data_IF_678766800756
#
_entry.id   IF_678766800756
#
_cell.length_a   1.000
_cell.length_b   1.000
_cell.length_c   1.000
_cell.angle_alpha   90.00
_cell.angle_beta   90.00
_cell.angle_gamma   90.00
#
_symmetry.space_group_name_H-M   'P 1'
#
loop_
_entity.id
_entity.type
_entity.pdbx_description
1 polymer ?
#
# COMPACT_ATOMS: atom_id res chain seq x y z
N UNK A 1 10.97 6.68 34.84
CA UNK A 1 12.08 6.42 35.47
C UNK A 1 12.06 4.60 34.73
N UNK A 2 12.82 4.29 33.90
CA UNK A 2 12.73 2.84 33.50
C UNK A 2 12.60 2.99 31.41
N UNK A 3 14.04 3.17 31.23
CA UNK A 3 14.33 3.58 29.86
C UNK A 3 14.47 2.10 29.65
N UNK A 4 13.66 1.30 28.23
CA UNK A 4 13.45 0.52 28.03
C UNK A 4 13.89 0.61 26.39
N UNK A 5 15.45 0.56 26.55
CA UNK A 5 15.80 0.52 24.66
C UNK A 5 15.73 -0.75 24.15
N UNK A 6 14.64 -0.65 23.73
CA UNK A 6 14.41 -1.82 22.63
C UNK A 6 15.32 -1.96 21.21
N UNK A 7 16.35 -2.60 20.99
CA UNK A 7 16.99 -2.43 19.87
C UNK A 7 16.44 -3.72 18.96
N UNK A 8 15.29 -3.21 17.95
CA UNK A 8 14.67 -3.85 16.81
C UNK A 8 15.76 -4.02 15.99
N UNK A 9 16.27 -5.26 16.05
CA UNK A 9 16.33 -6.26 14.87
C UNK A 9 15.58 -6.32 13.76
N UNK A 10 15.49 -5.09 13.06
CA UNK A 10 14.98 -5.09 11.77
C UNK A 10 15.38 -6.40 10.58
N UNK A 11 14.11 -7.42 10.83
CA UNK A 11 13.84 -8.58 10.06
C UNK A 11 13.38 -8.17 8.83
N UNK A 12 13.89 -8.14 7.81
CA UNK A 12 12.91 -7.42 6.32
C UNK A 12 12.07 -8.80 5.79
N UNK A 13 11.18 -8.83 6.64
CA UNK A 13 10.22 -9.44 6.00
C UNK A 13 9.83 -9.49 4.88
N UNK A 14 10.59 -9.96 3.48
CA UNK A 14 9.72 -9.92 2.24
C UNK A 14 8.52 -11.06 2.25
N UNK A 15 7.28 -10.84 1.51
CA UNK A 15 6.19 -11.47 1.88
C UNK A 15 6.87 -13.05 1.10
N UNK A 16 7.41 -13.99 1.86
CA UNK A 16 7.74 -15.07 2.05
C UNK A 16 6.23 -15.75 1.88
N UNK A 17 5.59 -16.62 0.61
CA UNK A 17 4.59 -17.36 1.31
C UNK A 17 5.02 -18.39 2.42
N UNK A 18 3.69 -18.44 3.05
CA UNK A 18 3.99 -19.16 4.19
C UNK A 18 4.65 -20.57 4.56
N UNK A 19 5.63 -20.01 5.37
CA UNK A 19 6.69 -20.97 6.37
C UNK A 19 5.81 -22.15 6.87
N UNK A 20 4.76 -22.86 5.91
CA UNK A 20 5.29 -23.89 6.55
C UNK A 20 6.27 -24.80 6.73
N UNK A 21 7.24 -25.00 8.04
CA UNK A 21 8.64 -25.49 8.09
C UNK A 21 8.52 -26.74 6.62
N UNK A 22 9.10 -26.45 5.24
CA UNK A 22 9.50 -26.91 4.65
C UNK A 22 10.83 -27.59 5.26
N UNK A 23 10.69 -28.81 5.34
CA UNK A 23 12.00 -29.41 5.77
C UNK A 23 12.52 -29.25 4.28
N UNK A 24 14.28 -28.98 5.18
CA UNK A 24 15.48 -28.78 3.79
C UNK A 24 15.32 -29.82 2.91
N UNK A 25 14.42 -29.42 1.50
CA UNK A 25 14.76 -30.46 0.60
C UNK A 25 15.96 -30.47 0.30
N UNK A 26 16.76 -31.31 -0.26
CA UNK A 26 18.73 -31.42 0.02
C UNK A 26 17.79 -31.05 -2.02
N UNK A 27 18.16 -29.98 -2.34
CA UNK A 27 18.22 -29.26 -3.57
C UNK A 27 19.42 -30.15 -4.49
N UNK A 28 19.23 -30.21 -6.01
CA UNK A 28 20.70 -30.99 -6.21
C UNK A 28 22.03 -29.76 -6.24
N UNK A 29 22.66 -30.32 -6.14
CA UNK A 29 23.76 -29.56 -6.31
C UNK A 29 24.16 -29.44 -8.00
N UNK A 30 24.89 -28.63 -8.51
CA UNK A 30 24.94 -28.15 -9.68
C UNK A 30 26.53 -28.42 -10.17
N UNK A 31 26.75 -29.51 -10.81
CA UNK A 31 28.50 -29.59 -11.18
C UNK A 31 28.51 -28.36 -11.81
N UNK A 32 30.03 -28.07 -12.60
CA UNK A 32 30.62 -26.81 -13.15
C UNK A 32 29.94 -26.80 -14.46
N UNK A 33 29.22 -27.70 -15.81
CA UNK A 33 29.25 -28.12 -16.40
C UNK A 33 27.67 -27.53 -16.51
N UNK A 34 26.92 -28.26 -15.52
CA UNK A 34 25.19 -27.44 -15.42
C UNK A 34 25.12 -26.19 -15.06
N UNK A 35 25.90 -25.57 -14.22
CA UNK A 35 26.40 -23.85 -13.62
C UNK A 35 26.64 -23.37 -15.40
N UNK A 36 27.41 -23.68 -15.98
CA UNK A 36 27.72 -23.10 -17.25
C UNK A 36 26.46 -23.25 -18.39
N UNK A 37 25.65 -24.24 -18.37
CA UNK A 37 24.12 -24.26 -19.03
C UNK A 37 23.64 -23.57 -18.60
N UNK A 38 23.34 -23.50 -17.73
CA UNK A 38 21.83 -22.31 -16.58
C UNK A 38 22.65 -21.13 -17.08
N UNK A 39 23.60 -20.73 -17.15
CA UNK A 39 24.63 -19.46 -17.78
C UNK A 39 23.87 -18.97 -18.99
N UNK A 40 24.69 -20.08 -19.92
CA UNK A 40 24.17 -19.80 -21.09
C UNK A 40 22.93 -19.72 -21.81
N UNK A 41 21.92 -20.29 -21.17
CA UNK A 41 20.35 -20.31 -21.21
C UNK A 41 19.65 -19.10 -20.55
N UNK A 42 20.37 -18.46 -19.37
CA UNK A 42 19.99 -16.78 -18.86
C UNK A 42 20.73 -16.14 -20.39
N UNK A 43 21.53 -16.24 -20.52
CA UNK A 43 22.11 -14.99 -21.76
C UNK A 43 21.07 -14.97 -22.90
N UNK A 44 20.81 -16.00 -23.51
CA UNK A 44 19.74 -16.42 -24.34
C UNK A 44 18.87 -15.92 -24.19
N UNK A 45 17.78 -16.21 -22.99
CA UNK A 45 16.82 -15.63 -22.46
C UNK A 45 17.25 -13.97 -22.29
N UNK A 46 18.17 -13.25 -21.93
CA UNK A 46 18.15 -11.85 -21.45
C UNK A 46 17.96 -11.27 -22.92
N UNK A 47 18.88 -11.86 -24.05
CA UNK A 47 18.69 -11.57 -25.54
C UNK A 47 17.31 -11.40 -25.92
N UNK A 48 16.37 -11.91 -25.51
CA UNK A 48 15.03 -12.31 -26.17
C UNK A 48 14.04 -11.59 -25.51
N UNK A 49 14.46 -10.70 -24.18
CA UNK A 49 13.70 -10.19 -23.13
C UNK A 49 14.34 -9.12 -22.54
N UNK A 50 15.50 -9.01 -22.70
CA UNK A 50 15.37 -7.57 -20.96
C UNK A 50 15.23 -6.76 -22.20
N UNK A 51 14.83 -5.45 -21.70
CA UNK A 51 14.89 -4.17 -22.81
C UNK A 51 16.40 -3.53 -22.67
N UNK A 52 17.08 -3.72 -22.27
CA UNK A 52 18.69 -2.77 -22.07
C UNK A 52 19.44 -3.78 -22.68
N UNK A 53 19.36 -3.71 -23.88
CA UNK A 53 20.63 -4.76 -24.46
C UNK A 53 22.42 -4.28 -24.24
N UNK A 54 22.05 -3.02 -24.18
CA UNK A 54 23.59 -2.05 -24.21
C UNK A 54 24.11 -3.04 -22.51
N UNK A 55 23.38 -3.45 -21.70
CA UNK A 55 23.57 -3.94 -20.29
C UNK A 55 23.39 -5.34 -20.77
N UNK A 56 23.47 -6.03 -21.72
CA UNK A 56 23.71 -7.33 -21.26
C UNK A 56 25.18 -8.03 -21.37
N UNK A 57 25.99 -7.47 -21.52
CA UNK A 57 27.54 -8.02 -21.95
C UNK A 57 28.28 -7.76 -20.59
N UNK A 58 27.57 -6.58 -19.92
CA UNK A 58 28.23 -6.59 -18.19
C UNK A 58 27.53 -7.65 -17.76
N UNK A 59 26.15 -7.95 -17.51
CA UNK A 59 25.23 -8.82 -17.15
C UNK A 59 26.37 -10.25 -17.33
N UNK A 60 26.53 -10.41 -18.67
CA UNK A 60 26.91 -11.85 -18.84
C UNK A 60 28.02 -11.99 -18.57
N UNK A 61 29.10 -11.00 -18.56
CA UNK A 61 30.33 -11.17 -17.68
C UNK A 61 30.29 -11.49 -15.79
N UNK A 62 29.37 -10.99 -15.29
CA UNK A 62 28.95 -11.28 -13.80
C UNK A 62 28.62 -12.76 -13.99
N UNK A 63 27.33 -13.40 -14.41
CA UNK A 63 26.95 -14.45 -14.49
C UNK A 63 28.23 -15.37 -14.45
N UNK A 64 28.75 -15.62 -15.66
CA UNK A 64 30.28 -15.97 -15.95
C UNK A 64 31.25 -16.18 -14.77
N UNK A 65 31.16 -15.19 -14.07
CA UNK A 65 31.89 -14.81 -12.68
C UNK A 65 31.68 -15.85 -11.39
N UNK A 66 30.19 -16.16 -11.60
CA UNK A 66 29.02 -16.95 -10.57
C UNK A 66 29.62 -18.71 -11.01
N UNK A 67 30.01 -18.85 -11.84
CA UNK A 67 30.60 -19.99 -12.24
C UNK A 67 31.60 -20.83 -11.80
N UNK A 68 31.35 -22.03 -10.28
CA UNK A 68 32.73 -22.46 -10.15
C UNK A 68 32.94 -23.54 -10.16
N UNK A 69 34.10 -24.56 -9.78
CA UNK A 69 34.77 -25.54 -10.01
C UNK A 69 33.81 -26.68 -9.68
N UNK A 70 33.45 -26.16 -8.31
CA UNK A 70 33.20 -27.07 -7.56
C UNK A 70 31.72 -27.24 -7.28
N UNK A 71 30.77 -28.12 -7.04
CA UNK A 71 29.29 -28.33 -7.27
C UNK A 71 28.50 -27.13 -5.87
N UNK A 72 27.80 -26.37 -6.71
CA UNK A 72 27.09 -25.78 -6.15
C UNK A 72 25.68 -25.67 -5.67
N UNK A 73 25.07 -25.72 -4.58
CA UNK A 73 23.05 -25.97 -4.34
C UNK A 73 22.92 -25.06 -5.34
N UNK A 74 21.59 -25.57 -5.60
CA UNK A 74 20.79 -25.21 -6.68
C UNK A 74 20.58 -23.61 -6.14
N UNK A 75 19.95 -23.22 -5.12
CA UNK A 75 18.99 -22.49 -4.25
C UNK A 75 20.21 -21.07 -4.48
N UNK A 76 21.47 -21.48 -3.68
CA UNK A 76 22.16 -21.01 -3.36
C UNK A 76 23.45 -20.21 -4.55
N UNK A 77 22.87 -21.28 -6.22
CA UNK A 77 23.90 -20.81 -7.24
C UNK A 77 22.73 -19.98 -7.66
N UNK A 78 21.29 -19.82 -8.24
CA UNK A 78 20.30 -18.85 -8.45
C UNK A 78 20.23 -17.84 -7.53
N UNK A 79 20.68 -17.49 -6.11
CA UNK A 79 20.55 -16.38 -5.41
C UNK A 79 21.81 -15.35 -5.59
N UNK A 80 23.03 -16.58 -6.19
CA UNK A 80 24.70 -15.35 -6.46
C UNK A 80 23.56 -15.33 -7.79
N UNK A 81 23.35 -15.65 -8.91
CA UNK A 81 23.14 -14.98 -10.36
C UNK A 81 22.12 -14.17 -9.84
N UNK A 82 21.20 -13.87 -9.19
CA UNK A 82 20.20 -12.76 -8.90
C UNK A 82 21.26 -11.68 -8.57
N UNK A 83 21.86 -11.78 -7.58
CA UNK A 83 22.75 -10.55 -6.94
C UNK A 83 23.49 -10.20 -8.26
N UNK A 84 24.21 -11.15 -9.10
CA UNK A 84 24.90 -10.62 -10.05
C UNK A 84 24.20 -9.92 -11.08
N UNK A 85 22.98 -10.30 -11.52
CA UNK A 85 22.56 -9.54 -12.73
C UNK A 85 22.28 -8.41 -11.84
N UNK A 86 21.64 -8.11 -10.48
CA UNK A 86 21.14 -6.27 -10.31
C UNK A 86 21.73 -5.69 -9.73
N UNK A 87 23.39 -6.39 -9.46
CA UNK A 87 24.80 -5.15 -9.74
C UNK A 87 25.39 -4.75 -10.98
N UNK A 88 24.97 -5.85 -11.69
CA UNK A 88 25.54 -5.34 -13.03
C UNK A 88 24.76 -4.29 -13.51
N UNK A 89 23.54 -4.75 -13.79
CA UNK A 89 22.58 -3.61 -14.04
C UNK A 89 21.90 -2.22 -13.83
N UNK A 90 22.04 -2.44 -12.43
CA UNK A 90 21.35 -1.50 -11.56
C UNK A 90 19.88 -1.53 -11.79
N UNK A 91 19.21 -2.69 -12.07
CA UNK A 91 17.95 -3.16 -11.76
C UNK A 91 17.53 -3.91 -10.76
N UNK A 92 16.61 -3.60 -10.13
CA UNK A 92 16.08 -4.10 -8.88
C UNK A 92 15.32 -5.46 -8.76
N UNK A 93 14.63 -5.68 -9.98
CA UNK A 93 13.84 -6.70 -10.37
C UNK A 93 14.41 -7.85 -11.06
N UNK A 94 15.43 -7.96 -11.37
CA UNK A 94 15.99 -9.52 -11.14
C UNK A 94 16.30 -10.54 -10.24
N UNK A 95 15.63 -11.51 -10.91
CA UNK A 95 15.42 -13.17 -9.98
C UNK A 95 15.65 -13.82 -10.79
N UNK A 96 16.35 -15.02 -10.27
CA UNK A 96 16.84 -16.11 -11.20
C UNK A 96 16.06 -17.21 -9.35
N UNK A 97 15.28 -18.10 -9.75
CA UNK A 97 14.61 -19.25 -9.26
C UNK A 97 14.72 -20.47 -9.23
N UNK A 98 15.28 -21.25 -8.53
CA UNK A 98 15.52 -22.99 -8.86
C UNK A 98 14.08 -23.43 -8.25
N UNK A 99 12.84 -23.61 -9.56
CA UNK A 99 11.40 -24.27 -9.52
C UNK A 99 10.98 -24.66 -10.60
N UNK A 100 11.41 -26.17 -10.86
CA UNK A 100 10.96 -26.79 -11.46
C UNK A 100 9.47 -26.82 -11.85
N UNK A 101 9.12 -27.24 -10.57
CA UNK A 101 7.20 -26.94 -10.57
C UNK A 101 6.76 -26.05 -11.00
N UNK A 102 6.94 -24.78 -10.75
CA UNK A 102 6.56 -23.58 -11.08
C UNK A 102 6.90 -23.47 -12.48
N UNK A 103 8.05 -23.67 -13.32
CA UNK A 103 8.41 -23.87 -14.82
C UNK A 103 7.08 -24.97 -15.69
N UNK A 104 7.13 -25.86 -15.13
CA UNK A 104 5.85 -26.95 -15.51
C UNK A 104 4.66 -26.08 -15.49
N UNK A 105 4.44 -25.60 -14.58
CA UNK A 105 2.99 -24.95 -14.03
C UNK A 105 2.88 -23.93 -14.82
N UNK A 106 3.90 -23.10 -15.35
CA UNK A 106 3.58 -21.51 -16.46
C UNK A 106 4.09 -22.03 -17.72
N UNK A 107 4.59 -23.29 -17.89
CA UNK A 107 4.29 -23.70 -19.41
C UNK A 107 2.91 -24.43 -19.77
N UNK A 108 2.36 -25.08 -18.93
CA UNK A 108 0.78 -25.48 -18.29
C UNK A 108 -0.18 -24.10 -18.83
N UNK A 109 0.07 -22.95 -18.02
CA UNK A 109 -0.85 -22.00 -18.10
C UNK A 109 -0.43 -21.40 -19.67
N UNK A 110 0.81 -20.99 -19.79
CA UNK A 110 0.66 -20.08 -20.98
C UNK A 110 0.28 -21.20 -22.24
N UNK A 111 0.46 -22.12 -21.95
CA UNK A 111 -0.33 -23.82 -23.34
C UNK A 111 -1.96 -23.00 -23.26
N UNK A 112 -2.15 -23.09 -22.46
CA UNK A 112 -3.56 -22.57 -21.96
C UNK A 112 -4.20 -21.40 -21.97
N UNK A 113 -3.52 -20.66 -22.38
CA UNK A 113 -4.03 -19.33 -22.31
C UNK A 113 -3.84 -18.25 -21.23
N UNK A 114 -3.61 -19.07 -20.08
CA UNK A 114 -3.48 -18.40 -18.92
C UNK A 114 -1.99 -17.34 -18.51
N UNK A 115 -2.36 -15.97 -17.80
CA UNK A 115 -1.28 -15.52 -17.87
C UNK A 115 -0.49 -15.76 -16.61
N UNK A 116 -1.22 -16.70 -15.69
CA UNK A 116 -1.20 -17.33 -14.48
C UNK A 116 -1.17 -18.03 -13.99
N UNK A 117 -0.48 -19.52 -13.19
CA UNK A 117 -1.10 -20.55 -13.00
C UNK A 117 -2.18 -20.40 -11.42
N UNK A 118 -2.64 -21.68 -11.77
CA UNK A 118 -4.15 -22.16 -10.75
C UNK A 118 -3.51 -21.88 -9.15
N UNK A 119 -2.41 -22.21 -8.60
CA UNK A 119 -2.03 -22.56 -7.78
C UNK A 119 -2.16 -20.66 -7.33
N UNK A 120 -1.32 -19.90 -8.07
CA UNK A 120 -1.12 -18.92 -7.65
C UNK A 120 -2.73 -18.00 -7.59
N UNK A 121 -3.47 -18.26 -8.78
CA UNK A 121 -4.58 -17.78 -8.39
C UNK A 121 -5.16 -18.16 -7.39
N UNK A 122 -4.95 -19.20 -6.46
CA UNK A 122 -6.10 -19.63 -5.34
C UNK A 122 -5.19 -19.04 -4.24
N UNK A 123 -3.98 -18.40 -4.17
CA UNK A 123 -3.60 -18.00 -3.06
C UNK A 123 -3.91 -16.58 -3.05
N UNK A 124 -3.82 -16.20 -4.14
CA UNK A 124 -4.60 -14.37 -4.20
C UNK A 124 -5.81 -14.39 -3.84
N UNK A 125 -6.95 -15.22 -4.63
CA UNK A 125 -8.00 -14.98 -3.95
C UNK A 125 -8.68 -15.36 -2.64
N UNK A 126 -7.47 -16.27 -1.79
CA UNK A 126 -7.75 -16.53 -0.41
C UNK A 126 -7.20 -15.36 0.64
N UNK A 127 -5.80 -14.37 -0.44
CA UNK A 127 -5.71 -13.35 0.39
C UNK A 127 -6.68 -12.15 -0.20
N UNK A 128 -7.94 -12.17 -0.82
CA UNK A 128 -8.80 -11.35 -1.45
C UNK A 128 -8.15 -10.36 -2.82
N UNK A 129 -7.41 -10.87 -2.81
CA UNK A 129 -6.11 -10.51 -4.10
C UNK A 129 -5.59 -9.07 -3.66
N UNK A 130 -5.65 -8.64 -2.31
CA UNK A 130 -4.82 -8.31 -2.01
C UNK A 130 -5.42 -7.16 -0.95
N UNK A 131 -6.64 -6.85 -1.41
CA UNK A 131 -7.41 -5.79 -0.86
C UNK A 131 -8.11 -6.24 0.63
N UNK A 132 -6.83 -5.56 1.80
CA UNK A 132 -7.25 -6.00 2.76
C UNK A 132 -8.14 -4.53 3.49
N UNK A 133 -8.27 -3.50 3.05
CA UNK A 133 -9.10 -2.93 4.07
C UNK A 133 -10.10 -1.50 3.03
N UNK A 134 -11.66 -1.30 3.16
CA UNK A 134 -11.99 -0.49 2.89
C UNK A 134 -12.79 0.30 3.86
N UNK A 135 -12.71 1.51 4.39
CA UNK A 135 -13.37 2.10 5.41
C UNK A 135 -14.02 3.57 5.08
N UNK A 136 -14.90 4.08 5.76
CA UNK A 136 -15.61 5.66 5.14
C UNK A 136 -14.83 5.90 6.94
N UNK A 137 -13.66 7.44 6.71
CA UNK A 137 -13.57 7.54 7.81
C UNK A 137 -14.00 8.44 7.84
N UNK A 138 -13.92 9.48 9.05
CA UNK A 138 -15.03 11.15 9.39
C UNK A 138 -14.59 11.98 8.08
N UNK A 139 -15.33 12.77 8.25
CA UNK A 139 -15.74 13.59 7.30
C UNK A 139 -15.63 13.01 5.84
N UNK A 140 -16.50 12.28 5.45
CA UNK A 140 -16.31 11.19 4.37
C UNK A 140 -15.65 11.04 3.40
N UNK A 141 -14.44 10.61 3.97
CA UNK A 141 -13.48 9.63 3.34
C UNK A 141 -13.45 8.87 3.14
N UNK A 142 -12.89 8.06 1.68
CA UNK A 142 -12.94 6.76 1.85
C UNK A 142 -11.36 6.31 2.00
N UNK A 143 -11.21 5.37 2.17
CA UNK A 143 -9.87 4.94 2.61
C UNK A 143 -9.87 3.39 2.25
N UNK A 144 -8.97 3.49 1.37
CA UNK A 144 -8.49 1.75 0.87
C UNK A 144 -7.18 1.16 0.71
N UNK A 145 -7.43 0.03 1.30
CA UNK A 145 -5.52 -0.44 1.63
C UNK A 145 -5.71 -1.55 0.25
N UNK A 146 -4.53 -1.99 -0.19
CA UNK A 146 -4.59 -3.58 -0.41
C UNK A 146 -2.51 -3.57 -0.81
N UNK A 147 -2.36 -4.63 -0.76
CA UNK A 147 -0.38 -4.86 -0.74
C UNK A 147 0.24 -5.92 -1.86
N UNK A 148 -1.19 -6.01 -2.63
CA UNK A 148 -0.73 -6.03 -3.81
C UNK A 148 -1.73 -6.09 -5.29
N UNK A 149 -0.95 -5.73 -6.36
CA UNK A 149 -1.44 -5.47 -7.34
C UNK A 149 -2.02 -6.94 -8.20
N UNK A 150 -3.08 -7.27 -8.15
CA UNK A 150 -3.39 -8.72 -8.50
C UNK A 150 -4.19 -8.76 -10.25
N UNK A 151 -3.96 -9.93 -10.88
CA UNK A 151 -4.28 -9.76 -12.18
C UNK A 151 -5.62 -9.31 -12.19
N UNK A 152 -6.30 -8.38 -13.12
CA UNK A 152 -7.56 -7.53 -12.81
C UNK A 152 -8.80 -8.90 -13.65
N UNK A 153 -8.60 -9.49 -14.79
CA UNK A 153 -9.37 -10.68 -15.38
C UNK A 153 -9.90 -11.62 -14.00
N UNK A 154 -9.13 -11.47 -13.16
CA UNK A 154 -9.63 -12.56 -11.44
C UNK A 154 -9.85 -11.65 -10.77
N UNK A 155 -10.00 -9.85 -10.56
CA UNK A 155 -9.63 -9.75 -8.99
C UNK A 155 -10.69 -8.22 -9.46
N UNK A 156 -11.31 -8.10 -10.26
CA UNK A 156 -12.12 -6.94 -10.99
C UNK A 156 -12.92 -6.79 -10.28
N UNK A 157 -13.68 -7.93 -9.63
CA UNK A 157 -15.19 -7.68 -8.69
C UNK A 157 -15.08 -7.31 -7.01
N UNK A 158 -13.47 -8.08 -7.03
CA UNK A 158 -13.42 -7.46 -5.59
C UNK A 158 -12.61 -5.63 -5.60
N UNK A 159 -12.10 -4.95 -6.83
CA UNK A 159 -11.68 -3.89 -7.12
C UNK A 159 -12.93 -2.89 -7.28
N UNK A 160 -13.58 -3.53 -7.90
CA UNK A 160 -14.99 -2.87 -8.07
C UNK A 160 -15.64 -2.67 -6.97
N UNK A 161 -15.46 -3.91 -5.95
CA UNK A 161 -16.25 -3.49 -4.89
C UNK A 161 -15.44 -2.45 -3.87
N UNK A 162 -14.61 -2.20 -4.10
CA UNK A 162 -13.67 -1.56 -3.24
C UNK A 162 -13.69 0.28 -3.33
N UNK A 163 -13.63 0.43 -4.70
CA UNK A 163 -14.08 1.56 -5.65
C UNK A 163 -15.84 1.72 -5.13
N UNK A 164 -16.83 0.84 -4.96
CA UNK A 164 -17.82 1.33 -5.09
C UNK A 164 -17.75 1.66 -3.30
N UNK A 165 -17.31 1.14 -2.48
CA UNK A 165 -17.38 1.95 -1.34
C UNK A 165 -16.75 3.32 -1.55
N UNK A 166 -16.24 3.69 -1.67
CA UNK A 166 -15.25 5.31 -1.93
C UNK A 166 -16.49 6.01 -3.08
N UNK A 167 -18.05 5.69 -3.49
CA UNK A 167 -18.58 6.59 -3.59
C UNK A 167 -19.29 7.87 -2.67
N UNK A 168 -19.36 8.78 -3.54
CA UNK A 168 -20.10 9.72 -2.92
C UNK A 168 -18.80 10.53 -1.57
N UNK A 169 -17.81 9.64 -1.68
CA UNK A 169 -16.91 10.29 -0.94
C UNK A 169 -16.15 11.60 -1.74
N UNK A 170 -15.83 12.54 -0.33
CA UNK A 170 -15.45 13.94 -0.30
C UNK A 170 -13.68 13.93 -0.59
N UNK A 171 -13.17 12.75 -0.50
CA UNK A 171 -11.42 12.41 -0.67
C UNK A 171 -11.48 11.35 -0.48
N UNK A 172 -10.28 10.31 -1.48
CA UNK A 172 -10.14 9.26 -1.44
C UNK A 172 -8.33 8.78 -0.99
N UNK A 173 -8.43 8.03 -0.54
CA UNK A 173 -6.87 8.03 0.39
C UNK A 173 -6.58 6.16 -0.27
N UNK A 174 -5.84 5.81 -0.65
CA UNK A 174 -5.08 4.63 -1.37
C UNK A 174 -3.82 4.66 -0.66
N UNK A 175 -3.73 3.46 0.32
CA UNK A 175 -2.53 3.07 1.11
C UNK A 175 -2.13 2.26 0.55
N UNK A 176 -0.57 2.52 -0.14
CA UNK A 176 0.19 1.72 -0.83
C UNK A 176 1.39 0.94 0.08
N UNK A 177 1.77 2.17 1.35
CA UNK A 177 2.52 2.09 2.24
C UNK A 177 3.52 0.29 1.94
N UNK A 178 2.85 -0.54 2.15
CA UNK A 178 2.90 -2.24 2.33
C UNK A 178 2.83 -2.65 0.99
N UNK A 179 2.36 -1.82 0.11
CA UNK A 179 2.14 -2.91 -1.37
C UNK A 179 3.44 -2.77 -2.31
N UNK A 180 4.05 -3.83 -2.39
CA UNK A 180 5.21 -4.58 -3.27
C UNK A 180 4.89 -4.29 -4.98
N UNK A 181 3.28 -4.33 -5.42
CA UNK A 181 3.06 -4.09 -6.95
C UNK A 181 2.67 -4.92 -7.15
N UNK A 182 2.87 -5.63 -8.38
CA UNK A 182 2.05 -6.40 -9.12
C UNK A 182 1.65 -6.45 -10.57
N UNK A 183 0.35 -6.62 -10.92
CA UNK A 183 0.07 -6.55 -12.55
C UNK A 183 -0.77 -4.86 -12.70
N UNK A 184 0.34 -4.15 -13.29
CA UNK A 184 0.04 -2.77 -13.89
C UNK A 184 -2.00 -2.69 -14.56
N UNK A 185 -2.38 -3.87 -14.97
CA UNK A 185 -3.60 -3.40 -15.43
C UNK A 185 -4.45 -2.75 -14.76
N UNK A 186 -3.98 -3.60 -13.17
CA UNK A 186 -5.27 -3.31 -11.70
C UNK A 186 -4.75 -2.30 -11.49
N UNK A 187 -3.21 -1.42 -11.52
CA UNK A 187 -3.48 0.27 -11.57
C UNK A 187 -4.03 0.72 -12.34
N UNK A 188 -3.79 0.28 -13.15
CA UNK A 188 -4.62 1.39 -14.66
C UNK A 188 -6.58 1.18 -14.30
N UNK A 189 -7.30 -0.03 -14.29
CA UNK A 189 -8.24 -0.13 -13.52
C UNK A 189 -8.58 0.95 -12.47
N UNK A 190 -7.88 0.78 -11.26
CA UNK A 190 -8.28 1.81 -10.07
C UNK A 190 -8.02 3.13 -10.33
N UNK A 191 -7.07 3.65 -11.10
CA UNK A 191 -6.75 4.84 -11.52
C UNK A 191 -7.57 5.33 -12.82
N UNK A 192 -8.52 4.10 -13.27
CA UNK A 192 -9.80 4.74 -14.39
C UNK A 192 -11.23 5.19 -13.79
N UNK A 193 -10.65 5.43 -12.44
CA UNK A 193 -12.25 5.37 -11.53
C UNK A 193 -11.70 6.93 -11.43
N UNK A 194 -10.60 7.50 -11.46
CA UNK A 194 -10.42 8.72 -10.90
C UNK A 194 -10.47 9.93 -12.05
N UNK A 195 -10.71 9.30 -13.47
CA UNK A 195 -11.01 10.31 -14.42
C UNK A 195 -12.29 10.78 -14.74
N UNK A 196 -12.78 11.59 -15.15
CA UNK A 196 -14.69 11.55 -16.25
C UNK A 196 -14.34 10.51 -17.38
N UNK A 197 -15.56 9.87 -17.32
CA UNK A 197 -15.64 9.23 -18.60
C UNK A 197 -15.25 10.45 -19.67
N UNK A 198 -15.05 9.46 -21.15
CA UNK A 198 -15.36 10.06 -22.20
C UNK A 198 -13.81 10.91 -22.69
N UNK A 199 -13.20 11.44 -21.89
CA UNK A 199 -11.84 12.02 -21.91
C UNK A 199 -10.86 11.07 -21.65
N UNK A 200 -9.96 10.88 -22.86
CA UNK A 200 -9.05 10.11 -22.90
C UNK A 200 -7.58 10.72 -21.93
N UNK A 201 -7.30 9.86 -20.93
CA UNK A 201 -5.65 10.07 -20.27
C UNK A 201 -5.05 9.03 -20.51
N UNK A 202 -4.03 9.98 -20.83
CA UNK A 202 -2.70 8.80 -20.54
C UNK A 202 -1.99 8.90 -19.71
N UNK A 203 -1.42 7.91 -19.39
CA UNK A 203 -1.20 7.66 -17.51
C UNK A 203 0.15 7.19 -17.79
N UNK A 204 1.05 6.51 -18.59
CA UNK A 204 2.43 6.59 -19.16
C UNK A 204 2.78 5.69 -19.97
N UNK A 205 3.87 6.40 -20.89
CA UNK A 205 4.22 5.75 -21.87
C UNK A 205 5.56 4.72 -21.68
N UNK A 206 5.32 3.52 -22.58
CA UNK A 206 6.43 2.15 -21.89
C UNK A 206 7.25 1.52 -23.47
N UNK A 207 8.23 1.21 -23.49
CA UNK A 207 8.68 0.38 -24.54
C UNK A 207 8.86 -1.06 -24.09
N UNK A 208 7.98 -2.46 -24.65
CA UNK A 208 8.68 -3.77 -24.56
C UNK A 208 9.80 -4.19 -24.83
N UNK A 209 10.80 -5.08 -24.28
CA UNK A 209 10.92 -6.24 -25.58
C UNK A 209 10.30 -7.42 -25.62
N UNK A 210 9.76 -7.62 -26.65
CA UNK A 210 8.94 -8.55 -27.44
C UNK A 210 9.74 -9.49 -28.29
N UNK A 211 10.47 -10.19 -28.32
CA UNK A 211 10.93 -11.34 -29.15
C UNK A 211 12.57 -10.80 -30.03
N UNK A 212 13.24 -9.92 -28.61
CA UNK A 212 14.16 -9.14 -28.97
C UNK A 212 14.04 -7.69 -30.12
N UNK A 213 12.63 -7.57 -29.95
CA UNK A 213 12.30 -6.10 -30.59
C UNK A 213 11.71 -5.27 -29.85
N UNK A 214 12.06 -3.81 -29.72
CA UNK A 214 11.55 -3.01 -28.54
C UNK A 214 10.19 -2.61 -29.22
N UNK A 215 9.27 -2.49 -28.52
CA UNK A 215 7.72 -2.23 -28.97
C UNK A 215 7.00 -0.89 -27.89
N UNK A 216 7.06 0.49 -28.54
CA UNK A 216 6.66 1.13 -27.90
C UNK A 216 4.89 0.95 -27.60
N UNK A 217 4.67 1.31 -26.29
CA UNK A 217 3.17 1.55 -26.26
C UNK A 217 2.48 2.62 -24.91
N UNK A 218 1.64 3.11 -25.18
CA UNK A 218 1.03 3.54 -23.64
C UNK A 218 0.03 3.25 -23.05
N UNK A 219 -0.17 3.45 -22.15
CA UNK A 219 -1.23 3.39 -21.17
C UNK A 219 -2.45 4.02 -20.76
N UNK A 220 -3.39 4.20 -21.20
CA UNK A 220 -4.34 5.10 -21.19
C UNK A 220 -5.45 4.59 -20.44
N UNK A 221 -6.46 5.63 -19.51
CA UNK A 221 -7.64 5.36 -18.27
C UNK A 221 -8.46 4.17 -19.69
N UNK A 222 -8.96 3.62 -18.82
CA UNK A 222 -10.26 2.53 -19.61
C UNK A 222 -11.45 3.38 -20.23
N UNK A 223 -11.85 2.92 -21.13
CA UNK A 223 -13.34 3.51 -21.50
C UNK A 223 -14.63 3.72 -20.73
N UNK A 224 -14.29 2.55 -20.16
CA UNK A 224 -15.50 2.28 -19.22
C UNK A 224 -15.10 1.48 -17.78
N UNK A 225 -15.74 1.71 -16.69
CA UNK A 225 -15.39 1.04 -14.89
C UNK A 225 -16.82 0.86 -14.89
N UNK A 226 -17.14 -0.27 -14.25
CA UNK A 226 -18.24 -0.53 -13.48
C UNK A 226 -18.26 0.13 -12.33
N UNK A 227 -19.57 0.58 -11.72
CA UNK A 227 -19.49 1.86 -11.11
C UNK A 227 -19.22 3.29 -11.74
N UNK A 228 -19.76 4.17 -10.31
CA UNK A 228 -18.85 5.69 -10.74
C UNK A 228 -17.89 5.87 -10.37
N UNK A 229 -17.50 6.97 -11.23
CA UNK A 229 -16.19 7.45 -11.56
C UNK A 229 -16.19 8.66 -10.02
N UNK A 230 -15.34 8.87 -9.50
CA UNK A 230 -14.73 9.73 -8.88
C UNK A 230 -13.74 10.84 -9.51
N UNK A 231 -13.94 11.40 -10.43
CA UNK A 231 -13.58 12.44 -11.40
C UNK A 231 -12.66 13.92 -10.87
N UNK A 232 -13.49 14.22 -9.76
CA UNK A 232 -13.45 15.71 -9.27
C UNK A 232 -12.82 15.50 -7.49
N UNK A 233 -13.14 14.00 -7.36
CA UNK A 233 -12.84 13.49 -5.96
C UNK A 233 -11.22 13.92 -5.49
N UNK A 234 -10.90 14.45 -4.62
CA UNK A 234 -9.34 14.67 -3.78
C UNK A 234 -9.01 13.86 -3.43
N UNK A 235 -7.77 13.10 -4.78
CA UNK A 235 -7.07 11.91 -4.31
C UNK A 235 -5.27 11.75 -3.43
N UNK A 236 -5.42 11.44 -2.40
CA UNK A 236 -4.27 11.32 -1.46
C UNK A 236 -3.35 9.84 -2.07
N UNK A 237 -2.34 9.31 -2.16
CA UNK A 237 -1.63 8.23 -2.12
C UNK A 237 -0.62 7.72 -1.07
N UNK A 238 -0.78 7.06 -0.36
CA UNK A 238 0.25 6.50 0.65
C UNK A 238 1.27 5.74 0.54
N UNK A 239 2.63 6.41 0.65
CA UNK A 239 3.51 5.38 0.42
C UNK A 239 4.43 5.08 1.46
N UNK A 240 5.14 3.97 1.25
CA UNK A 240 6.19 4.16 2.12
C UNK A 240 7.47 3.15 1.65
N UNK A 241 8.83 3.08 2.56
CA UNK A 241 10.08 2.37 2.07
C UNK A 241 10.22 1.21 1.62
N UNK A 242 8.76 0.62 1.78
CA UNK A 242 9.04 -0.59 1.22
C UNK A 242 7.89 -1.17 -0.29
N UNK A 243 6.82 0.51 -0.63
CA UNK A 243 6.25 0.51 -1.82
C UNK A 243 6.82 -0.15 -3.08
N UNK A 244 6.71 -0.72 -3.94
CA UNK A 244 7.39 -1.02 -5.24
C UNK A 244 6.94 -1.40 -6.35
N UNK A 245 7.38 -1.03 -7.30
CA UNK A 245 6.84 -1.28 -9.05
C UNK A 245 5.65 -1.12 -9.07
N UNK A 246 4.71 -1.74 -9.61
CA UNK A 246 3.10 -0.88 -9.94
C UNK A 246 2.47 0.50 -8.88
N UNK A 247 2.78 -0.20 -7.29
CA UNK A 247 2.52 0.87 -6.62
C UNK A 247 2.95 1.83 -6.96
N UNK A 248 4.39 2.12 -6.87
CA UNK A 248 5.13 3.48 -7.12
C UNK A 248 4.86 3.79 -8.78
N UNK A 249 4.73 2.94 -9.95
CA UNK A 249 3.82 3.65 -10.86
C UNK A 249 2.28 4.23 -10.58
N UNK A 250 1.52 3.70 -9.96
CA UNK A 250 0.29 4.27 -9.43
C UNK A 250 0.59 5.71 -8.61
N UNK A 251 1.19 5.83 -7.87
CA UNK A 251 1.74 6.74 -7.16
C UNK A 251 1.91 7.77 -7.97
N UNK A 252 3.43 7.47 -8.74
CA UNK A 252 4.45 8.35 -9.74
C UNK A 252 3.26 9.07 -10.70
N UNK A 253 2.32 8.35 -11.31
CA UNK A 253 1.42 8.63 -12.76
C UNK A 253 0.49 9.73 -12.33
N UNK A 254 -0.31 9.46 -11.05
CA UNK A 254 -1.01 9.85 -10.44
C UNK A 254 -0.14 11.47 -9.93
N UNK A 255 0.64 11.55 -9.14
CA UNK A 255 1.43 12.83 -8.82
C UNK A 255 1.92 13.62 -9.97
N UNK A 256 2.86 13.10 -11.16
CA UNK A 256 2.78 14.05 -12.06
C UNK A 256 1.40 14.33 -12.78
N UNK A 257 0.66 13.63 -13.14
CA UNK A 257 -0.54 14.14 -13.52
C UNK A 257 -1.38 15.24 -12.91
N UNK A 258 -0.94 15.57 -11.57
CA UNK A 258 -1.43 16.66 -10.52
C UNK A 258 -2.76 15.78 -10.20
N UNK A 259 -3.15 14.33 -10.21
CA UNK A 259 -4.25 13.83 -10.02
C UNK A 259 -4.67 13.66 -8.61
N UNK A 260 -3.07 13.44 -7.78
CA UNK A 260 -3.24 12.96 -6.32
C UNK A 260 -2.18 13.27 -5.31
N UNK A 261 -2.17 13.67 -4.55
CA UNK A 261 -0.58 14.35 -4.03
C UNK A 261 -0.34 13.03 -2.95
N UNK A 262 0.92 12.77 -2.84
CA UNK A 262 1.40 11.22 -2.09
C UNK A 262 2.32 11.90 -1.06
N UNK A 263 1.65 11.28 0.06
CA UNK A 263 1.94 11.29 1.36
C UNK A 263 2.59 10.19 2.25
N UNK A 264 4.01 10.44 2.87
CA UNK A 264 4.42 9.46 3.35
C UNK A 264 6.16 9.44 3.39
N UNK A 265 6.42 8.18 2.77
CA UNK A 265 8.02 7.89 2.81
C UNK A 265 8.61 7.69 0.80
N UNK A 266 9.77 7.98 1.11
CA UNK A 266 10.02 7.58 -0.49
C UNK A 266 10.21 5.81 -0.65
N UNK A 267 9.86 6.03 -1.88
CA UNK A 267 9.55 4.54 -2.43
C UNK A 267 10.78 3.46 -2.88
N UNK A 268 10.79 2.65 -3.15
CA UNK A 268 11.80 1.51 -3.08
C UNK A 268 12.63 1.52 -4.33
N UNK A 269 11.91 2.27 -5.70
CA UNK A 269 12.84 2.64 -6.95
C UNK A 269 12.84 0.96 -7.78
N UNK A 270 11.75 0.24 -7.59
CA UNK A 270 11.48 -0.15 -9.04
C UNK A 270 10.46 0.29 -9.88
N UNK A 271 11.26 0.69 -10.98
CA UNK A 271 10.30 1.08 -12.28
C UNK A 271 10.09 0.65 -13.19
N UNK A 272 11.11 -0.67 -13.61
CA UNK A 272 10.80 -1.26 -14.78
C UNK A 272 9.68 -2.35 -15.08
N UNK A 273 8.55 -2.90 -15.64
CA UNK A 273 7.82 -3.91 -15.77
C UNK A 273 8.48 -5.21 -16.29
N UNK A 274 8.24 -6.07 -15.02
CA UNK A 274 8.62 -7.32 -15.51
C UNK A 274 8.27 -8.44 -16.16
N UNK A 275 8.72 -9.79 -16.63
CA UNK A 275 8.33 -10.81 -17.10
C UNK A 275 8.39 -12.15 -16.25
N UNK A 276 8.43 -13.00 -15.77
CA UNK A 276 9.05 -14.55 -15.66
C UNK A 276 8.99 -15.01 -17.13
N UNK A 277 10.02 -15.85 -17.39
CA UNK A 277 10.35 -16.86 -18.39
C UNK A 277 11.12 -17.60 -17.76
N UNK A 278 10.86 -19.26 -18.03
CA UNK A 278 11.04 -20.71 -18.13
C UNK A 278 13.09 -20.28 -18.97
N UNK A 279 14.09 -20.51 -17.56
CA UNK A 279 15.23 -20.36 -18.43
C UNK A 279 15.61 -21.49 -19.17
N UNK A 280 15.10 -22.96 -17.76
CA UNK A 280 15.36 -24.15 -18.83
C UNK A 280 14.00 -24.88 -18.08
N UNK A 281 14.34 -26.13 -17.62
CA UNK A 281 12.97 -27.33 -17.03
C UNK A 281 13.00 -26.95 -15.68
N UNK A 282 14.42 -26.18 -15.25
CA UNK A 282 13.93 -26.39 -13.40
C UNK A 282 14.38 -24.55 -13.14
N UNK A 283 14.68 -23.92 -13.69
CA UNK A 283 15.49 -22.17 -13.52
C UNK A 283 13.97 -21.26 -14.44
N UNK A 284 13.56 -20.14 -13.20
CA UNK A 284 12.77 -19.37 -13.81
C UNK A 284 14.03 -18.09 -13.60
N UNK A 285 13.77 -17.10 -14.64
CA UNK A 285 14.01 -15.76 -14.88
C UNK A 285 13.04 -14.68 -14.47
N UNK A 286 12.97 -13.90 -13.39
CA UNK A 286 12.30 -12.72 -13.44
C UNK A 286 13.14 -11.27 -14.12
N UNK A 287 13.11 -11.02 -15.33
CA UNK A 287 13.64 -10.11 -16.16
C UNK A 287 12.38 -8.92 -16.21
N UNK A 288 13.85 -7.72 -16.47
CA UNK A 288 12.55 -6.63 -16.86
C UNK A 288 12.24 -6.48 -18.13
N UNK A 289 11.35 -6.76 -18.57
CA UNK A 289 10.97 -6.48 -20.05
C UNK A 289 10.82 -5.18 -20.70
N UNK A 290 10.31 -3.82 -20.06
CA UNK A 290 9.89 -3.08 -20.49
C UNK A 290 10.87 -1.52 -19.73
N UNK A 291 10.69 -0.24 -19.93
CA UNK A 291 10.82 0.68 -19.44
C UNK A 291 9.70 1.89 -19.58
N UNK A 292 9.16 2.18 -18.46
CA UNK A 292 8.29 3.15 -18.59
C UNK A 292 8.88 4.78 -18.28
N UNK A 293 8.37 5.06 -18.58
CA UNK A 293 8.93 7.07 -18.15
C UNK A 293 7.89 7.63 -17.97
N UNK A 294 8.55 8.62 -17.25
CA UNK A 294 7.68 10.24 -17.17
C UNK A 294 7.00 10.53 -17.90
N UNK A 295 5.75 10.54 -18.39
CA UNK A 295 5.01 11.07 -19.27
C UNK A 295 5.44 12.70 -19.73
N UNK A 296 5.63 13.50 -18.75
CA UNK A 296 6.10 14.86 -18.85
C UNK A 296 7.60 15.31 -19.05
N UNK A 297 8.41 14.76 -18.36
CA UNK A 297 9.76 15.07 -18.64
C UNK A 297 10.71 13.90 -18.92
N UNK A 298 10.36 12.67 -18.95
CA UNK A 298 10.92 11.33 -19.94
C UNK A 298 11.57 10.68 -18.93
N UNK A 299 12.04 11.40 -17.64
CA UNK A 299 13.05 10.39 -16.42
C UNK A 299 12.23 8.99 -16.31
N UNK A 300 13.38 8.71 -15.55
CA UNK A 300 13.30 7.65 -14.48
C UNK A 300 13.76 7.37 -13.39
N UNK A 301 13.02 6.51 -12.48
CA UNK A 301 12.84 6.45 -11.13
C UNK A 301 13.37 5.21 -10.68
N UNK A 302 13.78 4.38 -11.37
CA UNK A 302 14.60 3.41 -10.93
C UNK A 302 15.75 3.59 -10.35
N UNK A 303 15.92 2.83 -9.08
CA UNK A 303 16.82 2.66 -7.77
C UNK A 303 16.52 4.37 -7.26
N UNK A 304 15.74 4.92 -7.19
CA UNK A 304 15.64 6.32 -6.79
C UNK A 304 14.02 6.38 -6.28
N UNK A 305 13.36 6.05 -7.00
CA UNK A 305 11.98 5.73 -6.30
C UNK A 305 10.75 7.07 -6.55
N UNK A 306 9.90 7.17 -5.71
CA UNK A 306 8.93 8.40 -5.93
C UNK A 306 9.11 9.16 -4.07
N UNK A 307 9.48 10.29 -4.93
CA UNK A 307 9.84 11.33 -3.83
C UNK A 307 8.07 12.47 -2.85
N UNK A 308 7.39 12.20 -1.98
CA UNK A 308 6.60 12.07 -1.67
C UNK A 308 6.37 13.38 -1.64
N UNK A 309 5.02 13.97 -2.08
CA UNK A 309 4.88 15.58 -1.97
C UNK A 309 4.55 16.26 -0.62
N UNK A 310 4.38 15.48 0.46
CA UNK A 310 4.61 15.61 1.88
C UNK A 310 5.42 14.24 2.58
N UNK A 311 6.57 14.84 2.99
CA UNK A 311 7.28 13.62 3.70
C UNK A 311 6.92 13.34 4.96
N UNK A 312 6.61 12.26 5.17
CA UNK A 312 6.05 11.82 6.78
C UNK A 312 6.75 10.49 7.27
N UNK A 313 7.08 9.99 8.21
CA UNK A 313 6.90 8.38 8.68
C UNK A 313 5.69 7.80 8.17
N UNK A 314 5.90 6.67 7.51
CA UNK A 314 4.81 6.05 7.05
C UNK A 314 3.85 5.56 7.89
N UNK A 315 4.25 5.52 8.89
CA UNK A 315 3.30 5.35 10.20
C UNK A 315 1.86 6.25 10.68
N UNK A 316 2.59 7.53 10.44
CA UNK A 316 1.83 8.50 10.63
C UNK A 316 0.98 9.55 9.56
N UNK A 317 1.83 8.93 8.12
CA UNK A 317 0.94 9.22 6.71
C UNK A 317 -0.57 8.78 6.62
N UNK A 318 -1.12 7.89 7.22
CA UNK A 318 -3.06 8.24 6.72
C UNK A 318 -3.46 8.96 8.01
N UNK A 319 -2.64 9.72 9.18
CA UNK A 319 -3.66 10.86 9.59
C UNK A 319 -2.79 12.14 9.39
N UNK A 320 -1.37 12.36 8.81
CA UNK A 320 -1.46 13.26 7.47
C UNK A 320 -2.37 13.64 6.54
N UNK A 321 -3.06 12.06 5.74
CA UNK A 321 -3.57 12.76 4.77
C UNK A 321 -5.06 12.87 4.73
N UNK A 322 -5.59 12.53 6.21
CA UNK A 322 -7.07 13.02 7.08
C UNK A 322 -6.63 14.67 7.19
N UNK A 323 -5.27 15.16 7.74
CA UNK A 323 -5.32 16.21 8.10
C UNK A 323 -5.23 17.25 6.74
N UNK A 324 -4.26 16.76 5.69
CA UNK A 324 -4.72 17.29 4.39
C UNK A 324 -5.95 17.53 3.49
N UNK A 325 -6.93 16.84 3.64
CA UNK A 325 -7.98 16.61 3.01
C UNK A 325 -8.95 17.27 3.85
N UNK A 326 -9.13 17.13 4.88
CA UNK A 326 -10.17 17.70 6.11
C UNK A 326 -9.76 19.34 5.88
N UNK A 327 -8.41 19.61 6.23
CA UNK A 327 -8.20 21.44 6.38
C UNK A 327 -8.27 22.00 5.50
N UNK A 328 -8.27 21.65 4.65
CA UNK A 328 -8.85 22.19 3.07
C UNK A 328 -9.73 22.35 3.12
N UNK A 329 -10.82 21.70 2.67
CA UNK A 329 -11.89 21.73 3.31
C UNK A 329 -12.87 22.51 4.49
N UNK A 330 -12.28 22.42 5.56
CA UNK A 330 -12.24 23.36 6.60
C UNK A 330 -12.18 24.61 7.12
N UNK A 331 -11.23 25.02 5.93
CA UNK A 331 -10.61 26.56 5.70
C UNK A 331 -11.66 26.96 4.97
N UNK A 332 -12.45 26.40 4.05
CA UNK A 332 -13.48 26.97 2.68
C UNK A 332 -14.57 26.76 3.50
N UNK A 333 -14.74 26.63 4.58
CA UNK A 333 -16.49 26.77 5.30
C UNK A 333 -16.80 25.18 5.67
N UNK A 334 -16.67 24.12 5.40
CA UNK A 334 -17.11 22.76 5.97
C UNK A 334 -17.16 22.44 6.94
N UNK A 335 -18.15 22.71 7.55
CA UNK A 335 -17.99 22.44 9.00
C UNK A 335 -18.04 20.81 9.27
N UNK A 336 -18.46 20.08 8.20
CA UNK A 336 -17.91 18.54 8.74
C UNK A 336 -17.00 17.86 8.60
N UNK A 337 -15.89 19.09 7.55
CA UNK A 337 -14.84 18.50 7.78
C UNK A 337 -13.90 19.34 8.62
N UNK A 338 -14.54 20.64 9.16
CA UNK A 338 -14.07 21.05 10.31
C UNK A 338 -14.37 20.19 11.92
N UNK A 339 -15.45 19.41 12.03
CA UNK A 339 -15.89 18.46 13.04
C UNK A 339 -14.84 17.34 13.10
N UNK A 340 -14.45 16.56 11.68
CA UNK A 340 -13.90 15.22 11.83
C UNK A 340 -12.32 15.82 12.05
N UNK A 341 -11.51 17.23 11.80
CA UNK A 341 -10.73 17.67 11.97
C UNK A 341 -9.93 17.57 13.45
N UNK A 342 -10.77 17.88 14.61
CA UNK A 342 -10.72 17.66 15.43
C UNK A 342 -9.73 16.34 16.15
N UNK A 343 -10.38 14.99 16.04
CA UNK A 343 -9.72 14.03 16.25
C UNK A 343 -8.31 13.64 15.78
N UNK A 344 -8.52 13.66 14.07
CA UNK A 344 -6.92 14.29 13.54
C UNK A 344 -6.29 14.67 14.50
N UNK A 345 -6.22 16.19 14.61
CA UNK A 345 -5.03 17.06 15.18
C UNK A 345 -4.67 16.29 16.57
N UNK A 346 -5.89 16.16 17.40
CA UNK A 346 -5.49 15.37 18.71
C UNK A 346 -4.19 14.15 18.61
N UNK A 347 -5.04 13.22 17.85
CA UNK A 347 -4.55 12.21 17.12
C UNK A 347 -2.65 12.54 16.81
N UNK A 348 -2.01 13.60 16.48
CA UNK A 348 -1.12 14.01 15.54
C UNK A 348 -0.43 14.60 16.56
N UNK A 349 -1.09 15.32 17.63
CA UNK A 349 -0.59 16.07 18.76
C UNK A 349 0.83 14.61 19.47
N UNK A 350 0.18 13.76 19.60
CA UNK A 350 0.56 12.76 20.25
C UNK A 350 0.00 12.51 21.95
N UNK A 351 -0.70 13.52 22.44
CA UNK A 351 -1.37 13.96 23.58
C UNK A 351 -2.47 12.80 24.31
N UNK A 352 -2.73 12.40 25.16
CA UNK A 352 -3.28 11.70 25.83
C UNK A 352 -3.55 12.32 27.24
N UNK A 353 -5.07 12.46 27.47
CA UNK A 353 -5.61 12.73 28.91
C UNK A 353 -4.63 11.57 30.29
N UNK A 354 -4.23 12.38 31.10
CA UNK A 354 -3.83 11.72 32.11
C UNK A 354 -4.92 10.54 32.63
N UNK A 355 -4.32 10.01 33.52
CA UNK A 355 -5.20 9.14 34.46
C UNK A 355 -5.88 10.09 35.14
N UNK A 356 -5.55 10.90 36.05
CA UNK A 356 -5.82 11.86 37.01
C UNK A 356 -6.74 12.68 36.22
N UNK A 357 -7.36 13.09 34.92
CA UNK A 357 -8.16 13.98 34.02
C UNK A 357 -9.44 12.70 33.56
N UNK A 358 -8.94 11.57 33.52
CA UNK A 358 -10.47 10.73 33.36
C UNK A 358 -10.65 10.40 34.53
N UNK A 359 -10.15 9.89 36.06
CA UNK A 359 -10.60 10.05 37.43
C UNK A 359 -11.74 10.88 37.69
N UNK A 360 -11.19 12.20 37.34
CA UNK A 360 -11.84 13.23 37.75
C UNK A 360 -13.15 13.31 36.92
N UNK A 361 -12.93 13.51 35.76
CA UNK A 361 -14.02 13.12 35.27
C UNK A 361 -15.04 12.13 34.97
N UNK A 362 -14.81 10.94 35.74
CA UNK A 362 -15.99 10.04 36.53
C UNK A 362 -16.74 10.61 37.42
N UNK A 363 -18.00 10.16 37.44
CA UNK A 363 -18.90 10.30 37.90
C UNK A 363 -20.18 10.68 37.74
N UNK A 364 -21.23 10.96 38.47
CA UNK A 364 -22.88 11.64 38.35
C UNK A 364 -22.78 12.70 37.50
N UNK A 365 -23.68 12.91 36.35
CA UNK A 365 -24.31 13.93 35.74
C UNK A 365 -25.56 13.85 35.95
N UNK A 366 -26.43 14.91 36.15
CA UNK A 366 -28.03 14.72 35.67
C UNK A 366 -28.31 13.57 34.93
N UNK A 367 -29.04 12.55 35.47
CA UNK A 367 -29.34 11.30 34.44
C UNK A 367 -28.73 10.81 33.63
N UNK A 368 -27.00 11.05 33.94
CA UNK A 368 -25.90 10.22 33.02
C UNK A 368 -24.68 10.08 34.03
N UNK A 369 -23.85 8.82 33.65
CA UNK A 369 -22.59 8.78 34.65
C UNK A 369 -21.37 8.42 34.19
N UNK A 370 -20.54 8.75 34.43
CA UNK A 370 -19.55 8.53 33.19
C UNK A 370 -18.38 7.72 34.55
N UNK A 371 -17.70 6.79 33.85
CA UNK A 371 -17.58 5.51 34.32
C UNK A 371 -15.83 5.34 33.77
N UNK A 372 -15.58 5.00 34.94
CA UNK A 372 -13.67 4.91 34.43
C UNK A 372 -13.64 3.10 34.20
N UNK A 373 -12.89 3.12 32.68
CA UNK A 373 -12.57 2.30 31.84
C UNK A 373 -10.83 1.85 32.12
N UNK A 374 -10.29 0.63 31.77
CA UNK A 374 -9.16 0.20 31.72
C UNK A 374 -8.34 1.49 30.70
N UNK A 375 -9.15 1.93 29.81
CA UNK A 375 -8.40 2.89 28.68
C UNK A 375 -9.16 3.99 28.72
N UNK A 376 -9.62 4.17 29.08
CA UNK A 376 -10.86 5.96 28.92
C UNK A 376 -11.92 5.49 29.91
N UNK A 377 -12.85 5.63 28.87
CA UNK A 377 -14.25 6.73 29.92
C UNK A 377 -15.59 6.10 29.13
N UNK A 378 -16.66 5.45 29.81
CA UNK A 378 -17.91 4.76 29.34
C UNK A 378 -19.12 5.77 29.78
N UNK A 379 -19.98 6.24 29.25
CA UNK A 379 -21.11 7.03 29.25
C UNK A 379 -22.41 5.63 29.43
N UNK A 380 -22.78 6.36 30.56
CA UNK A 380 -24.04 5.46 30.98
C UNK A 380 -25.17 6.08 30.64
N UNK A 381 -26.27 6.02 30.63
CA UNK A 381 -27.60 6.43 30.12
C UNK A 381 -29.03 5.68 30.61
N UNK A 382 -29.12 6.09 31.73
CA UNK A 382 -30.76 5.18 32.04
C UNK A 382 -30.15 3.68 32.19
N UNK A 383 -29.42 3.49 32.78
CA UNK A 383 -28.63 1.70 32.94
C UNK A 383 -29.26 0.96 31.39
N UNK A 384 -29.61 1.94 30.47
CA UNK A 384 -29.49 1.21 29.34
C UNK A 384 -28.62 1.13 28.09
N UNK A 385 -27.85 2.26 28.08
CA UNK A 385 -26.55 2.56 26.88
C UNK A 385 -25.54 2.88 27.69
N UNK A 386 -24.30 2.08 27.33
CA UNK A 386 -23.29 2.25 27.27
C UNK A 386 -22.27 2.37 26.16
N UNK A 387 -21.94 3.56 26.28
CA UNK A 387 -20.99 4.03 25.11
C UNK A 387 -19.43 4.21 25.38
N UNK A 388 -18.87 3.43 24.86
CA UNK A 388 -17.35 4.00 25.26
C UNK A 388 -16.98 5.22 24.49
N UNK A 389 -16.32 6.06 25.27
CA UNK A 389 -15.75 7.50 25.32
C UNK A 389 -14.33 7.43 24.66
N UNK A 390 -13.80 8.14 23.68
CA UNK A 390 -12.58 8.34 22.81
C UNK A 390 -12.34 9.66 23.22
N UNK A 391 -11.27 9.65 24.01
CA UNK A 391 -10.48 10.95 23.90
C UNK A 391 -9.97 11.68 22.59
N UNK A 392 -10.88 13.18 22.70
CA UNK A 392 -10.61 14.22 21.66
C UNK A 392 -9.87 15.37 21.32
N UNK A 393 -8.92 14.87 23.10
CA UNK A 393 -8.86 16.36 23.71
C UNK A 393 -8.53 16.41 25.32
N UNK A 394 -7.84 17.47 25.96
CA UNK A 394 -7.90 17.30 27.70
C UNK A 394 -9.37 17.09 28.44
N UNK A 395 -10.42 17.72 27.56
CA UNK A 395 -11.65 17.64 28.37
C UNK A 395 -12.75 17.63 26.89
N UNK A 396 -12.53 16.87 25.73
CA UNK A 396 -13.35 16.21 24.99
C UNK A 396 -13.28 14.56 24.25
N UNK A 397 -14.60 14.34 24.36
CA UNK A 397 -14.40 13.04 24.34
C UNK A 397 -15.60 13.10 22.58
N UNK A 398 -15.17 12.04 22.08
CA UNK A 398 -15.86 11.54 20.72
C UNK A 398 -16.59 10.07 21.52
N UNK A 399 -17.83 9.87 20.79
CA UNK A 399 -18.90 8.89 21.38
C UNK A 399 -18.38 7.54 20.40
N UNK A 400 -17.98 6.90 20.60
CA UNK A 400 -18.06 5.23 20.07
C UNK A 400 -19.58 5.11 19.37
N UNK A 401 -19.43 4.88 17.76
CA UNK A 401 -20.70 4.61 17.36
C UNK A 401 -21.58 5.64 16.86
N UNK A 402 -20.85 6.76 17.28
CA UNK A 402 -21.68 8.28 16.70
C UNK A 402 -20.71 9.06 16.21
N UNK A 403 -21.04 9.76 15.44
CA UNK A 403 -20.39 11.49 15.03
C UNK A 403 -21.43 12.61 15.05
N UNK A 404 -22.62 12.60 15.54
CA UNK A 404 -23.53 13.43 15.94
C UNK A 404 -23.35 14.36 16.78
N UNK A 405 -22.45 14.04 18.03
CA UNK A 405 -21.86 14.58 19.19
C UNK A 405 -20.99 14.04 19.62
N UNK A 406 -20.35 15.04 20.56
CA UNK A 406 -18.94 14.84 21.09
C UNK A 406 -19.58 15.33 22.85
N UNK A 407 -18.85 14.52 23.80
CA UNK A 407 -19.01 15.38 25.39
C UNK A 407 -17.78 16.42 25.79
N UNK A 408 -17.99 17.03 26.52
CA UNK A 408 -16.55 18.57 26.74
C UNK A 408 -17.01 18.12 28.28
N UNK A 409 -16.13 18.59 29.37
CA UNK A 409 -16.26 18.76 30.33
C UNK A 409 -16.41 19.63 30.71
N UNK A 410 -17.12 20.48 31.97
CA UNK A 410 -17.17 21.58 31.85
C UNK A 410 -16.34 21.99 32.79
N UNK A 411 -15.37 23.15 33.52
CA UNK A 411 -15.05 23.39 34.64
C UNK A 411 -15.02 24.39 35.21
N UNK A 412 -15.11 24.72 36.72
CA UNK A 412 -15.19 26.16 37.06
C UNK A 412 -14.00 25.71 38.15
N UNK A 413 -13.24 26.67 38.69
CA UNK A 413 -11.88 26.94 39.52
C UNK A 413 -10.66 25.58 39.34
N UNK A 414 -10.37 24.97 38.21
CA UNK A 414 -10.15 23.67 38.09
C UNK A 414 -10.82 22.56 38.44
N UNK A 415 -12.36 22.42 39.08
CA UNK A 415 -12.57 21.54 39.16
C UNK A 415 -13.52 20.88 37.83
N UNK A 416 -14.25 19.69 37.53
CA UNK A 416 -15.27 19.65 36.66
C UNK A 416 -16.31 19.89 37.35
N UNK A 417 -17.19 20.46 36.77
CA UNK A 417 -18.38 20.90 37.05
C UNK A 417 -20.25 20.27 36.22
N UNK A 418 -19.75 20.17 35.29
CA UNK A 418 -20.86 19.39 34.16
C UNK A 418 -20.02 18.91 33.18
N UNK A 419 -20.83 18.45 32.27
CA UNK A 419 -20.66 17.25 31.01
C UNK A 419 -21.46 18.02 30.11
N UNK A 420 -20.96 18.73 29.13
CA UNK A 420 -21.45 19.27 27.66
C UNK A 420 -21.73 18.43 26.72
N UNK A 421 -22.71 18.11 26.22
CA UNK A 421 -23.07 17.57 24.81
C UNK A 421 -23.09 18.46 24.06
N UNK A 422 -21.97 18.39 23.25
CA UNK A 422 -22.02 19.10 22.03
C UNK A 422 -22.23 18.51 20.70
N UNK A 423 -23.52 19.14 19.82
CA UNK A 423 -24.04 18.54 18.68
C UNK A 423 -23.25 19.28 17.58
N UNK A 424 -23.21 18.12 16.09
CA UNK A 424 -22.31 18.69 15.61
C UNK A 424 -22.93 20.03 14.67
N UNK A 425 -24.52 20.18 14.70
CA UNK A 425 -25.15 20.90 14.74
C UNK A 425 -24.34 22.27 15.32
N UNK A 426 -24.07 22.34 16.50
CA UNK A 426 -23.34 23.19 17.43
C UNK A 426 -24.41 23.84 18.69
N UNK A 427 -25.43 23.08 18.35
CA UNK A 427 -25.76 23.26 19.55
C UNK A 427 -25.81 22.49 20.80
N UNK A 428 -25.28 22.81 22.20
CA UNK A 428 -25.06 22.46 23.39
C UNK A 428 -25.94 22.44 24.48
N UNK A 429 -25.95 21.27 25.15
CA UNK A 429 -26.42 20.88 26.24
C UNK A 429 -25.85 20.69 27.35
N UNK A 430 -25.87 21.79 28.85
CA UNK A 430 -25.19 20.69 29.46
C UNK A 430 -26.10 20.19 30.85
N UNK A 431 -24.98 18.97 31.35
CA UNK A 431 -25.45 18.03 32.56
C UNK A 431 -24.74 19.24 33.53
N UNK A 432 -25.31 18.82 34.83
CA UNK A 432 -24.41 19.57 36.27
C UNK A 432 -23.90 18.09 37.16
N UNK A 433 -22.58 18.28 37.26
CA UNK A 433 -22.31 17.09 38.16
C UNK A 433 -23.22 17.37 39.44
N UNK A 434 -23.22 15.96 40.22
CA UNK A 434 -23.84 15.70 41.55
C UNK A 434 -23.65 15.32 42.69
N UNK A 435 -22.32 15.23 42.61
CA UNK A 435 -21.59 14.04 43.60
C UNK A 435 -20.00 15.14 43.57
#
# INVERSE_FOLDING_TARGET
MFSRTFISMLAVAVLAPGSVFAQASDRPTLDQRAQREVVSSLEAALQRNYVFPDRIPAISAELGRQVRSEPVDADQFADSLSRGMMKASRDLHFSVAFDPEEVAASRQAKASGDGTTQARRDVERAANFGFRDARRLEGDLAYIRFDFFADPQYAQDTATGAMRFAEGAKGIIFDLRYNNGGVLEMAQLLMSYLYPAGKEQEFFDYNYAEDGKRVARGQWNLAAVPGQRSGDVPVVVLTGSTSFSAAEWMAFSLQRLGRATVIGEQTAGGAHPVTRVPVDDRFMLQVPIGQIRDPIDGKDFEGVGVTPDLAVPASGALLAAQKFLLQSRATAGDTDAAWALVPVEFAISGQAPSAADLDEAAGAYEGRTLVRTPSGLAYHWRDRFVLALDPIGKDLFAVQGSDDYRFRLVRANGAVTGLERVEKSGETTIYRRLD
#
